data_IF_557573819612
#
_entry.id   IF_557573819612
#
_cell.length_a   1.000
_cell.length_b   1.000
_cell.length_c   1.000
_cell.angle_alpha   90.00
_cell.angle_beta   90.00
_cell.angle_gamma   90.00
#
_symmetry.space_group_name_H-M   'P 1'
#
loop_
_entity.id
_entity.type
_entity.pdbx_description
1 polymer ?
#
# COMPACT_ATOMS: atom_id res chain seq x y z
N UNK A 1 8.01 -29.91 -17.58
CA UNK A 1 7.36 -28.73 -18.36
C UNK A 1 7.57 -27.40 -18.04
N UNK A 2 8.09 -26.42 -18.57
CA UNK A 2 8.38 -24.78 -18.26
C UNK A 2 6.57 -24.38 -17.95
N UNK A 3 6.79 -23.37 -16.54
CA UNK A 3 5.51 -22.68 -16.20
C UNK A 3 5.25 -21.88 -17.87
N UNK A 4 4.14 -21.96 -18.30
CA UNK A 4 3.98 -20.83 -19.06
C UNK A 4 4.15 -19.27 -18.44
N UNK A 5 4.21 -18.69 -19.44
CA UNK A 5 5.14 -17.16 -19.53
C UNK A 5 3.81 -16.45 -20.13
N UNK A 6 3.06 -15.01 -19.32
CA UNK A 6 2.29 -14.06 -19.75
C UNK A 6 3.28 -13.00 -20.17
N UNK A 7 2.82 -13.12 -21.33
CA UNK A 7 3.67 -12.17 -22.43
C UNK A 7 3.03 -10.56 -22.42
N UNK A 8 1.92 -10.53 -22.18
CA UNK A 8 1.10 -9.14 -22.55
C UNK A 8 -0.32 -9.49 -21.34
N UNK A 9 -1.03 -8.22 -20.72
CA UNK A 9 -2.56 -8.45 -19.98
C UNK A 9 -3.01 -7.13 -20.09
N UNK A 10 -3.94 -7.08 -20.48
CA UNK A 10 -5.07 -5.80 -20.44
C UNK A 10 -5.94 -6.03 -19.21
N UNK A 11 -6.26 -4.70 -19.23
CA UNK A 11 -7.55 -4.63 -17.75
C UNK A 11 -8.53 -3.67 -17.93
N UNK A 12 -9.60 -3.68 -18.78
CA UNK A 12 -10.38 -2.68 -19.21
C UNK A 12 -11.59 -2.60 -18.36
N UNK A 13 -12.89 -1.60 -18.09
CA UNK A 13 -13.90 -1.57 -17.79
C UNK A 13 -14.93 -2.18 -18.99
N UNK A 14 -15.59 -2.81 -19.15
CA UNK A 14 -16.58 -3.28 -20.01
C UNK A 14 -17.38 -2.23 -20.21
N UNK A 15 -18.46 -2.25 -21.33
CA UNK A 15 -19.71 -1.78 -21.74
C UNK A 15 -20.31 -1.27 -20.54
N UNK A 16 -20.09 -1.58 -19.85
CA UNK A 16 -21.67 -1.90 -18.93
C UNK A 16 -21.18 -1.35 -17.43
N UNK A 17 -21.75 -0.92 -16.40
CA UNK A 17 -21.46 -0.81 -15.10
C UNK A 17 -21.31 -2.05 -14.42
N UNK A 18 -20.07 -2.22 -13.84
CA UNK A 18 -19.84 -3.43 -12.89
C UNK A 18 -18.82 -5.07 -13.86
N UNK A 19 -18.94 -4.21 -15.13
CA UNK A 19 -18.09 -5.41 -16.11
C UNK A 19 -16.68 -4.87 -16.13
N UNK A 20 -15.77 -5.79 -16.07
CA UNK A 20 -14.36 -5.57 -16.11
C UNK A 20 -14.00 -6.82 -16.49
N UNK A 21 -12.98 -6.05 -17.99
CA UNK A 21 -12.76 -7.11 -18.94
C UNK A 21 -11.03 -7.42 -18.89
N UNK A 22 -11.12 -9.01 -18.82
CA UNK A 22 -9.47 -9.04 -18.07
C UNK A 22 -9.01 -10.05 -20.03
N UNK A 23 -7.43 -9.61 -20.38
CA UNK A 23 -7.35 -10.23 -21.53
C UNK A 23 -5.77 -10.71 -20.98
N UNK A 24 -5.23 -11.61 -21.56
CA UNK A 24 -3.94 -12.22 -20.99
C UNK A 24 -3.47 -13.29 -22.23
N UNK A 25 -2.01 -12.92 -22.79
CA UNK A 25 -2.17 -13.78 -23.82
C UNK A 25 -0.97 -14.17 -23.76
N UNK A 26 -0.63 -15.55 -23.68
CA UNK A 26 0.65 -16.37 -23.36
C UNK A 26 1.58 -16.70 -24.47
N UNK A 27 2.99 -16.82 -23.93
CA UNK A 27 3.96 -17.31 -25.04
C UNK A 27 3.69 -19.15 -25.29
N UNK A 28 3.04 -20.07 -24.13
CA UNK A 28 3.23 -21.15 -24.74
C UNK A 28 2.22 -21.81 -23.50
N UNK A 29 1.49 -22.32 -23.80
CA UNK A 29 0.09 -23.14 -23.33
C UNK A 29 0.05 -24.46 -23.89
N UNK A 30 0.59 -25.66 -23.10
CA UNK A 30 0.36 -26.66 -22.97
C UNK A 30 -0.89 -27.44 -23.90
N UNK A 31 -0.98 -28.10 -24.76
CA UNK A 31 -2.22 -27.88 -25.72
C UNK A 31 -2.88 -29.41 -25.00
N UNK A 32 -1.99 -30.27 -23.98
CA UNK A 32 -2.44 -31.64 -23.45
C UNK A 32 -3.10 -31.17 -22.35
N UNK A 33 -3.22 -30.20 -21.87
CA UNK A 33 -3.79 -30.38 -20.38
C UNK A 33 -4.31 -29.01 -19.95
N UNK A 34 -5.66 -28.91 -19.48
CA UNK A 34 -6.60 -27.96 -18.86
C UNK A 34 -6.20 -26.74 -18.38
N UNK A 35 -5.82 -25.55 -18.59
CA UNK A 35 -4.89 -24.27 -17.44
C UNK A 35 -6.61 -24.25 -16.60
N UNK A 36 -6.58 -23.84 -15.37
CA UNK A 36 -7.50 -23.02 -14.51
C UNK A 36 -6.90 -21.47 -14.17
N UNK A 37 -7.70 -20.86 -14.60
CA UNK A 37 -7.91 -19.09 -13.87
C UNK A 37 -8.49 -19.27 -12.99
N UNK A 38 -7.68 -18.63 -12.22
CA UNK A 38 -8.36 -18.48 -10.59
C UNK A 38 -8.55 -17.15 -10.41
N UNK A 39 -9.65 -16.55 -9.90
CA UNK A 39 -9.34 -15.18 -9.36
C UNK A 39 -9.37 -15.45 -7.24
N UNK A 40 -8.12 -15.26 -6.89
CA UNK A 40 -7.76 -14.94 -5.92
C UNK A 40 -8.62 -14.22 -4.88
N UNK A 41 -8.90 -13.06 -5.41
CA UNK A 41 -8.49 -11.71 -4.61
C UNK A 41 -8.48 -10.34 -5.71
N UNK A 42 -8.76 -9.13 -4.97
CA UNK A 42 -8.99 -7.92 -5.17
C UNK A 42 -8.31 -6.89 -4.08
N UNK A 43 -8.21 -5.85 -4.24
CA UNK A 43 -8.39 -4.74 -3.97
C UNK A 43 -9.04 -3.58 -3.99
N UNK A 44 -10.01 -3.20 -3.20
CA UNK A 44 -11.19 -2.05 -3.83
C UNK A 44 -10.62 -0.39 -2.78
N UNK A 45 -10.74 0.31 -3.21
CA UNK A 45 -10.40 1.78 -2.68
C UNK A 45 -11.33 2.25 -1.59
N UNK A 46 -11.43 2.16 -0.15
CA UNK A 46 -12.59 2.58 0.44
C UNK A 46 -12.55 3.55 1.72
N UNK A 47 -13.38 4.24 2.08
CA UNK A 47 -13.63 5.28 2.89
C UNK A 47 -12.86 4.72 4.02
N UNK A 48 -12.08 5.15 5.18
CA UNK A 48 -10.91 4.33 6.26
C UNK A 48 -11.19 6.33 7.27
N UNK A 49 -11.08 5.89 8.68
CA UNK A 49 -11.30 6.66 9.74
C UNK A 49 -10.28 6.42 10.76
N UNK A 50 -9.38 5.41 10.55
CA UNK A 50 -8.80 4.86 11.90
C UNK A 50 -7.41 6.04 11.85
N UNK A 51 -7.06 6.35 13.01
CA UNK A 51 -6.78 7.41 13.54
C UNK A 51 -6.23 6.84 14.73
N UNK A 52 -4.85 7.70 14.97
CA UNK A 52 -4.04 7.66 16.29
C UNK A 52 -3.43 9.14 16.29
N UNK A 53 -3.62 9.31 17.78
CA UNK A 53 -2.84 10.86 18.48
C UNK A 53 -1.59 10.38 18.92
N UNK A 54 -0.43 10.82 18.67
CA UNK A 54 0.93 11.10 19.08
C UNK A 54 1.75 12.40 19.28
N UNK A 55 3.00 12.25 20.19
CA UNK A 55 3.70 13.25 20.88
C UNK A 55 4.89 13.02 19.50
N UNK A 56 5.04 13.90 18.48
CA UNK A 56 6.13 13.85 17.62
C UNK A 56 7.35 13.45 18.23
N UNK A 57 8.08 14.65 19.01
CA UNK A 57 9.19 14.92 20.18
C UNK A 57 9.40 13.67 20.93
N UNK A 58 8.45 12.21 21.00
CA UNK A 58 8.86 11.26 21.87
C UNK A 58 8.77 10.05 21.20
N UNK A 59 8.49 10.05 19.44
CA UNK A 59 8.72 8.77 19.35
C UNK A 59 10.17 7.99 19.11
N UNK A 60 10.81 8.57 18.65
CA UNK A 60 12.53 8.45 18.81
C UNK A 60 13.32 7.71 19.90
N UNK A 61 12.62 7.79 21.20
CA UNK A 61 12.42 7.20 22.54
C UNK A 61 11.43 6.04 22.90
N UNK A 62 10.41 6.46 23.04
CA UNK A 62 8.54 5.75 22.73
C UNK A 62 8.36 5.54 21.08
N UNK A 63 8.22 4.57 20.11
CA UNK A 63 7.75 4.11 19.33
C UNK A 63 6.37 4.26 19.38
N UNK A 64 5.26 3.98 18.45
CA UNK A 64 4.10 4.69 18.79
C UNK A 64 3.11 3.30 17.24
N UNK A 65 2.37 2.30 18.13
CA UNK A 65 1.78 1.21 17.15
C UNK A 65 0.95 1.62 16.69
N UNK A 66 0.92 1.72 15.41
CA UNK A 66 -0.72 1.87 14.49
C UNK A 66 -1.45 0.85 13.74
N UNK A 67 -1.94 0.07 14.71
CA UNK A 67 -2.78 -1.28 13.97
C UNK A 67 -3.78 -1.08 14.08
N UNK A 68 -4.50 -1.51 12.51
CA UNK A 68 -5.36 -1.85 12.36
C UNK A 68 -5.74 -2.44 10.55
N UNK A 69 -7.01 -3.78 10.94
CA UNK A 69 -7.62 -4.26 10.06
C UNK A 69 -6.27 -5.30 9.29
N UNK A 70 -5.40 -5.87 10.05
CA UNK A 70 -3.97 -6.43 9.21
C UNK A 70 -3.07 -5.66 8.83
N UNK A 71 -3.21 -4.54 8.93
CA UNK A 71 -2.20 -3.33 8.87
C UNK A 71 -1.31 -3.09 10.23
N UNK A 72 0.22 -3.49 10.38
CA UNK A 72 0.97 -2.64 11.58
C UNK A 72 1.86 -2.19 11.53
N UNK A 73 1.65 -0.79 11.66
CA UNK A 73 2.64 0.05 11.60
C UNK A 73 3.79 0.47 13.11
N UNK A 74 4.86 0.89 12.70
CA UNK A 74 5.19 1.35 13.63
C UNK A 74 5.87 2.64 13.76
N UNK A 75 5.47 3.80 14.19
CA UNK A 75 6.15 5.07 14.02
C UNK A 75 6.90 5.08 14.99
N UNK A 76 8.34 5.63 14.16
CA UNK A 76 9.40 5.67 14.96
C UNK A 76 10.32 6.89 15.52
N UNK A 77 9.96 8.17 14.16
CA UNK A 77 10.73 9.49 14.64
C UNK A 77 9.69 10.49 13.77
N UNK A 78 10.46 11.85 14.36
CA UNK A 78 9.36 12.67 13.25
C UNK A 78 10.33 13.71 13.08
N UNK A 79 10.47 14.17 12.07
CA UNK A 79 11.67 15.38 11.57
C UNK A 79 10.86 16.19 10.60
N UNK A 80 11.81 17.10 10.31
CA UNK A 80 11.25 18.72 9.62
C UNK A 80 12.73 18.89 8.91
N UNK A 81 12.19 18.23 7.28
CA UNK A 81 13.43 18.09 6.27
C UNK A 81 13.15 19.17 5.94
N UNK A 82 14.58 19.87 4.80
CA UNK A 82 14.91 20.83 4.18
C UNK A 82 15.12 20.54 2.75
N UNK A 83 15.38 20.74 1.68
CA UNK A 83 15.68 20.42 0.34
C UNK A 83 17.12 20.45 0.62
N UNK A 84 17.99 19.05 0.21
CA UNK A 84 17.41 18.16 -1.07
C UNK A 84 17.12 16.83 -0.41
N UNK A 85 16.54 17.17 0.92
CA UNK A 85 16.23 15.55 1.51
C UNK A 85 14.68 15.68 1.60
N UNK A 86 13.90 16.19 0.86
CA UNK A 86 12.36 16.61 0.49
C UNK A 86 12.50 16.09 -0.85
N UNK A 87 11.12 16.25 -0.82
CA UNK A 87 10.68 15.68 -2.44
C UNK A 87 10.51 16.87 -3.21
N UNK A 88 10.57 17.80 -3.04
CA UNK A 88 10.51 19.09 -4.13
C UNK A 88 11.59 20.14 -3.22
N UNK A 89 11.14 21.83 -3.00
CA UNK A 89 11.79 22.59 -2.84
C UNK A 89 11.51 23.27 -1.57
N UNK A 90 10.38 22.75 -1.09
CA UNK A 90 10.23 23.09 0.27
C UNK A 90 10.18 22.02 1.88
N UNK A 91 10.33 23.04 2.74
CA UNK A 91 10.06 22.39 3.98
C UNK A 91 8.91 21.49 4.12
N UNK A 92 9.09 20.42 4.68
CA UNK A 92 8.56 19.67 4.88
C UNK A 92 8.67 18.41 6.18
N UNK A 93 7.65 18.39 7.06
CA UNK A 93 7.01 17.22 8.51
C UNK A 93 7.60 15.65 7.77
N UNK A 94 8.35 14.85 8.17
CA UNK A 94 8.78 13.48 7.66
C UNK A 94 8.11 12.85 9.47
N UNK A 95 7.56 11.79 8.90
CA UNK A 95 6.91 10.79 10.21
C UNK A 95 7.56 9.59 9.73
N UNK A 96 8.63 9.04 10.12
CA UNK A 96 9.40 7.78 9.88
C UNK A 96 8.95 6.80 10.40
N UNK A 97 8.57 5.59 9.78
CA UNK A 97 7.94 4.31 10.19
C UNK A 97 8.68 3.49 9.17
N UNK A 98 8.60 2.11 9.65
CA UNK A 98 8.22 0.86 9.44
C UNK A 98 7.41 -0.06 10.12
N UNK A 99 6.91 -1.23 9.27
CA UNK A 99 6.06 -2.02 9.04
C UNK A 99 5.59 -3.27 7.92
N UNK A 100 4.11 -3.62 8.52
CA UNK A 100 3.50 -4.79 7.40
C UNK A 100 2.55 -4.48 7.11
N UNK A 101 1.82 -4.34 5.72
CA UNK A 101 0.40 -4.37 5.28
C UNK A 101 0.23 -5.43 4.98
N UNK A 102 -1.29 -5.99 5.38
CA UNK A 102 -1.87 -6.84 4.62
C UNK A 102 -2.87 -5.69 3.91
N UNK A 103 -3.41 -5.23 3.78
CA UNK A 103 -3.75 -3.90 2.47
C UNK A 103 -2.79 -3.17 1.83
N UNK A 104 -3.13 -2.99 0.46
CA UNK A 104 -2.76 -2.53 -0.34
C UNK A 104 -2.45 -0.64 -0.16
N UNK A 105 -1.15 -0.15 -0.32
CA UNK A 105 -1.06 1.15 -0.14
C UNK A 105 -0.71 2.34 -1.35
N UNK A 106 -0.87 1.41 -2.65
CA UNK A 106 -0.82 2.38 -3.80
C UNK A 106 -2.35 3.36 -3.86
N UNK A 107 -2.83 3.07 -3.22
CA UNK A 107 -4.43 4.11 -3.73
C UNK A 107 -4.86 4.58 -2.17
N UNK A 108 -4.15 4.06 -0.99
CA UNK A 108 -4.38 4.92 0.25
C UNK A 108 -4.04 5.80 0.21
N UNK A 109 -5.04 6.52 1.08
CA UNK A 109 -4.35 7.90 1.45
C UNK A 109 -4.43 8.24 2.63
N UNK A 110 -3.25 9.40 3.46
CA UNK A 110 -3.00 9.29 4.61
C UNK A 110 -3.45 11.03 4.67
N UNK A 111 -4.07 11.38 6.51
CA UNK A 111 -3.34 12.77 6.42
C UNK A 111 -2.86 12.42 8.06
N UNK A 112 -2.05 14.07 7.80
CA UNK A 112 -1.71 13.91 9.64
C UNK A 112 -2.23 15.56 9.93
N UNK A 113 -2.80 15.58 11.19
CA UNK A 113 -3.44 16.58 11.59
C UNK A 113 -2.79 17.35 13.04
N UNK A 114 -2.67 18.89 12.86
CA UNK A 114 -2.39 19.03 14.49
C UNK A 114 -3.62 19.37 15.27
N UNK A 115 -3.71 18.96 16.34
CA UNK A 115 -5.17 19.43 16.95
C UNK A 115 -5.67 20.72 17.37
N UNK A 116 -6.84 21.38 16.32
CA UNK A 116 -7.92 22.41 16.25
C UNK A 116 -6.59 23.28 15.20
N UNK A 117 -5.55 22.85 14.72
CA UNK A 117 -5.09 23.78 13.18
C UNK A 117 -5.03 22.89 12.06
N UNK A 118 -4.39 22.66 11.60
CA UNK A 118 -3.99 22.81 10.03
C UNK A 118 -3.85 21.31 9.64
N UNK A 119 -4.63 20.31 8.55
CA UNK A 119 -4.25 19.11 8.15
C UNK A 119 -3.98 19.42 7.09
N UNK A 120 -2.88 18.23 6.73
CA UNK A 120 -1.69 17.59 6.00
C UNK A 120 -1.87 16.69 4.88
N UNK A 121 -2.23 16.81 3.56
CA UNK A 121 -1.76 15.37 2.80
C UNK A 121 -0.56 15.10 2.91
N UNK A 122 -0.20 13.61 3.19
CA UNK A 122 0.78 12.64 3.10
C UNK A 122 1.22 12.58 1.78
N UNK A 123 2.26 12.25 1.39
CA UNK A 123 3.08 11.89 0.14
C UNK A 123 4.36 10.61 0.92
N UNK A 124 4.21 10.00 0.27
CA UNK A 124 5.10 8.28 0.43
C UNK A 124 6.24 8.48 0.02
N UNK A 125 7.41 8.36 0.55
CA UNK A 125 8.85 7.53 0.13
C UNK A 125 9.62 6.83 1.09
N UNK A 126 10.13 5.93 0.59
CA UNK A 126 10.82 4.78 0.38
C UNK A 126 10.85 3.21 -0.33
N UNK A 127 11.00 2.74 0.18
CA UNK A 127 10.61 1.46 -0.65
C UNK A 127 9.80 0.30 -0.34
N UNK A 128 9.19 -0.67 -0.54
CA UNK A 128 8.01 -1.98 -0.29
C UNK A 128 8.57 -2.83 -0.70
N UNK A 129 8.61 -4.30 0.10
CA UNK A 129 8.49 -5.54 -0.82
C UNK A 129 7.75 -6.16 -0.72
N UNK A 130 6.98 -7.44 -0.95
CA UNK A 130 5.35 -8.35 -1.23
C UNK A 130 6.52 -9.81 -0.49
N UNK A 131 6.29 -10.48 0.90
CA UNK A 131 6.53 -11.21 1.47
C UNK A 131 6.07 -12.19 1.48
N UNK A 132 5.80 -13.35 1.12
CA UNK A 132 5.14 -14.73 1.04
C UNK A 132 5.01 -15.69 0.24
N UNK A 133 4.66 -17.07 0.41
CA UNK A 133 4.74 -18.03 -0.50
C UNK A 133 3.74 -18.16 -1.59
N UNK A 134 3.01 -16.99 -1.59
CA UNK A 134 2.19 -17.36 -2.86
C UNK A 134 2.19 -15.89 -3.74
N UNK A 135 2.73 -14.94 -3.01
CA UNK A 135 2.80 -13.31 -3.11
C UNK A 135 1.78 -12.41 -2.68
N UNK A 136 1.02 -11.71 -2.85
CA UNK A 136 0.22 -10.59 -2.60
C UNK A 136 -1.14 -11.36 -1.63
N UNK A 137 -1.22 -12.63 -1.79
CA UNK A 137 -2.86 -13.17 -1.29
C UNK A 137 -2.68 -13.84 -0.07
N UNK A 138 -1.64 -14.03 0.61
CA UNK A 138 -0.83 -15.15 1.76
C UNK A 138 0.17 -14.12 2.15
N UNK A 139 0.29 -13.02 1.64
CA UNK A 139 1.12 -12.12 2.57
C UNK A 139 1.26 -11.35 2.69
N UNK A 140 2.30 -10.15 3.09
CA UNK A 140 2.10 -8.97 3.72
C UNK A 140 3.17 -8.05 2.65
N UNK A 141 2.83 -6.75 2.53
CA UNK A 141 3.61 -5.18 2.18
C UNK A 141 4.81 -5.09 3.38
N UNK A 142 5.80 -5.44 3.06
CA UNK A 142 7.10 -4.58 4.26
C UNK A 142 7.35 -3.74 3.70
N UNK A 143 7.56 -2.20 4.51
CA UNK A 143 7.91 -1.28 4.39
C UNK A 143 9.04 -0.89 4.87
N UNK A 144 9.87 -0.14 4.07
CA UNK A 144 10.86 0.31 4.85
C UNK A 144 11.65 1.53 3.90
N UNK A 145 13.04 1.47 3.78
CA UNK A 145 14.14 2.37 3.07
C UNK A 145 14.99 2.43 3.27
N UNK A 146 16.58 2.63 2.53
CA UNK A 146 16.66 2.47 1.01
C UNK A 146 16.78 0.94 1.07
N UNK A 147 15.84 0.29 0.48
CA UNK A 147 16.01 -1.12 -0.27
C UNK A 147 16.08 -1.93 1.09
N UNK A 148 15.17 -1.42 1.99
CA UNK A 148 14.96 -2.27 3.26
C UNK A 148 15.18 -2.95 4.28
N UNK A 149 16.99 -2.23 4.98
CA UNK A 149 17.30 -2.09 5.67
C UNK A 149 16.65 -0.85 7.15
N UNK A 150 16.26 0.05 6.31
CA UNK A 150 16.25 1.51 6.91
C UNK A 150 14.29 1.81 6.71
N UNK A 151 13.87 2.92 7.40
CA UNK A 151 12.88 3.47 7.46
C UNK A 151 11.94 4.14 5.84
N UNK A 152 10.68 3.78 6.11
CA UNK A 152 9.97 4.37 5.29
C UNK A 152 9.51 6.22 6.02
N UNK A 153 8.65 6.78 5.36
CA UNK A 153 8.37 7.95 4.97
C UNK A 153 7.32 8.83 4.56
N UNK A 154 6.50 8.80 5.78
CA UNK A 154 5.39 10.36 5.79
C UNK A 154 5.51 10.92 5.62
N UNK A 155 5.13 11.90 4.41
CA UNK A 155 5.64 13.52 4.16
C UNK A 155 4.78 13.86 4.69
N UNK A 156 5.08 15.22 4.70
CA UNK A 156 3.68 16.63 4.82
C UNK A 156 4.12 17.57 4.85
N UNK A 157 4.30 18.21 3.39
CA UNK A 157 5.01 19.11 3.04
C UNK A 157 4.21 20.66 3.73
N UNK A 158 4.27 21.86 3.75
CA UNK A 158 4.51 22.51 4.41
C UNK A 158 4.41 22.29 6.15
N UNK A 159 4.48 21.51 6.41
CA UNK A 159 4.12 20.81 8.01
C UNK A 159 6.21 21.31 8.36
N UNK A 160 6.04 23.06 9.10
CA UNK A 160 7.76 23.38 9.11
C UNK A 160 8.27 23.43 10.24
N UNK A 161 7.03 23.53 11.04
CA UNK A 161 7.24 22.67 12.85
C UNK A 161 7.29 21.72 13.32
N UNK A 162 8.15 21.51 14.73
CA UNK A 162 7.44 19.78 14.93
C UNK A 162 6.31 20.71 16.58
N UNK A 163 5.14 20.04 15.72
CA UNK A 163 4.03 20.17 17.07
C UNK A 163 4.12 18.91 18.19
N UNK A 164 3.57 19.77 19.35
CA UNK A 164 3.62 18.82 20.54
C UNK A 164 2.62 17.33 20.49
N UNK A 165 1.85 18.02 19.39
CA UNK A 165 1.04 16.49 19.29
C UNK A 165 0.40 16.64 17.04
N UNK A 166 0.21 15.44 17.03
CA UNK A 166 -0.10 15.30 15.94
C UNK A 166 -1.40 13.76 15.87
N UNK A 167 -2.14 13.90 15.03
CA UNK A 167 -2.90 12.98 14.32
C UNK A 167 -2.71 12.58 13.23
N UNK A 168 -2.30 11.59 13.11
CA UNK A 168 -2.33 10.49 12.07
C UNK A 168 -3.66 9.62 11.72
N UNK A 169 -4.31 10.01 10.29
CA UNK A 169 -5.63 9.43 9.76
C UNK A 169 -5.31 8.77 8.31
N UNK A 170 -5.55 7.30 8.25
CA UNK A 170 -6.29 6.99 7.13
C UNK A 170 -7.21 7.23 6.60
N UNK A 171 -7.32 8.04 5.05
CA UNK A 171 -8.51 8.66 5.17
C UNK A 171 -8.93 7.37 3.89
N UNK A 172 -8.27 7.00 3.43
CA UNK A 172 -8.92 5.80 2.37
C UNK A 172 -7.50 4.26 2.49
N UNK A 173 -8.50 3.20 2.54
CA UNK A 173 -7.32 2.27 2.77
C UNK A 173 -7.75 1.05 1.57
N UNK A 174 -6.62 1.08 0.52
CA UNK A 174 -6.80 -0.18 -0.56
C UNK A 174 -7.15 -1.55 -0.18
N UNK A 175 -8.96 -2.09 0.49
CA UNK A 175 -8.99 -3.37 1.23
C UNK A 175 -8.37 -4.41 0.62
N UNK A 176 -7.65 -5.06 0.85
CA UNK A 176 -7.94 -6.53 0.29
C UNK A 176 -8.85 -7.61 0.89
N UNK A 177 -9.58 -7.95 -0.41
CA UNK A 177 -10.70 -9.09 -0.16
C UNK A 177 -9.93 -9.99 -1.09
N UNK A 178 -9.97 -11.87 -0.06
CA UNK A 178 -9.34 -12.88 -0.46
C UNK A 178 -10.81 -13.96 -0.55
N UNK A 179 -12.12 -13.19 -0.17
CA UNK A 179 -13.32 -13.97 0.38
C UNK A 179 -14.03 -14.35 -1.09
N UNK A 180 -12.74 -14.58 -2.17
CA UNK A 180 -13.11 -15.04 -3.73
C UNK A 180 -13.21 -16.58 -3.51
N UNK A 181 -13.79 -17.42 -4.15
CA UNK A 181 -13.78 -18.87 -4.67
C UNK A 181 -14.54 -18.76 -5.87
N UNK A 182 -13.86 -17.97 -7.10
CA UNK A 182 -13.95 -18.72 -8.33
C UNK A 182 -12.67 -19.12 -9.54
N UNK A 183 -12.79 -19.77 -9.51
CA UNK A 183 -12.03 -20.60 -10.88
C UNK A 183 -12.63 -21.04 -12.27
N UNK A 184 -12.03 -21.13 -13.23
CA UNK A 184 -12.62 -21.90 -14.55
C UNK A 184 -11.75 -22.19 -15.24
N UNK A 185 -11.65 -23.27 -15.83
CA UNK A 185 -10.63 -23.81 -16.95
C UNK A 185 -10.99 -23.13 -17.83
N UNK A 186 -9.88 -23.03 -18.78
CA UNK A 186 -9.79 -22.60 -19.66
C UNK A 186 -9.16 -23.63 -21.07
N UNK A 187 -10.02 -23.68 -21.67
CA UNK A 187 -9.69 -24.93 -22.63
C UNK A 187 -10.49 -24.32 -23.82
N UNK A 188 -9.64 -24.66 -25.47
CA UNK A 188 -10.12 -23.59 -26.29
C UNK A 188 -11.21 -24.53 -26.85
N UNK A 189 -12.61 -24.65 -27.26
CA UNK A 189 -13.87 -25.20 -27.67
C UNK A 189 -13.19 -25.30 -29.39
N UNK A 190 -13.26 -26.41 -29.90
CA UNK A 190 -12.69 -26.75 -31.10
C UNK A 190 -14.27 -26.91 -31.83
#
# INVERSE_FOLDING_TARGET
MAPGFVMTQSRNPGDKPGMMQWSYTFQDLPLDSPYTFIFDGYFVSERDDASVQFEPSKLKVQPFPFRFEGDDLMLRDFTVESPPNTNGEEVEGSLHLDGTLWNEYLQSEWRLKVPNGKEYTITMRGASTTEGSSGWKDGYIRLGGPNLGGLFEFRAPGLTEIPDRLQLTRTVVDRLYTNVDWSTPVKEES
#
